data_IF_482452549209
#
_entry.id   IF_482452549209
#
_cell.length_a   1.000
_cell.length_b   1.000
_cell.length_c   1.000
_cell.angle_alpha   90.00
_cell.angle_beta   90.00
_cell.angle_gamma   90.00
#
_symmetry.space_group_name_H-M   'P 1'
#
loop_
_entity.id
_entity.type
_entity.pdbx_description
1 polymer ?
#
# COMPACT_ATOMS: atom_id res chain seq x y z
N UNK A 1 -19.55 -2.26 -7.76
CA UNK A 1 -19.44 -0.78 -7.05
C UNK A 1 -20.98 -1.27 -6.46
N UNK A 2 -22.02 -2.20 -6.30
CA UNK A 2 -23.50 -2.26 -5.94
C UNK A 2 -22.89 -2.14 -4.15
N UNK A 3 -22.26 -2.74 -3.47
CA UNK A 3 -22.14 -3.67 -2.56
C UNK A 3 -22.56 -2.17 -1.27
N UNK A 4 -21.73 -1.36 -1.40
CA UNK A 4 -21.33 -0.45 -0.34
C UNK A 4 -21.96 1.08 -0.98
N UNK A 5 -22.82 1.29 -1.97
CA UNK A 5 -23.01 2.44 -2.65
C UNK A 5 -22.28 3.89 -2.37
N UNK A 6 -20.84 3.28 -2.36
CA UNK A 6 -19.97 4.51 -2.58
C UNK A 6 -19.57 4.97 -4.25
N UNK A 7 -19.32 6.04 -3.98
CA UNK A 7 -19.01 6.63 -5.14
C UNK A 7 -17.66 7.17 -5.13
N UNK A 8 -16.59 6.19 -6.35
CA UNK A 8 -15.07 5.92 -6.18
C UNK A 8 -14.47 7.76 -5.92
N UNK A 9 -15.39 9.07 -6.25
CA UNK A 9 -14.65 9.48 -6.24
C UNK A 9 -14.70 10.61 -4.85
N UNK A 10 -15.48 9.92 -3.77
CA UNK A 10 -15.83 9.72 -2.28
C UNK A 10 -14.75 9.19 -1.57
N UNK A 11 -14.26 8.21 -1.91
CA UNK A 11 -12.98 7.00 -1.44
C UNK A 11 -11.70 8.18 -1.10
N UNK A 12 -11.07 7.61 -0.12
CA UNK A 12 -9.82 8.09 -0.13
C UNK A 12 -9.11 6.42 0.19
N UNK A 13 -7.95 6.19 -0.61
CA UNK A 13 -7.09 5.18 -0.40
C UNK A 13 -5.79 5.65 -0.74
N UNK A 14 -5.42 5.48 0.92
CA UNK A 14 -3.96 4.98 1.74
C UNK A 14 -2.74 3.75 1.12
N UNK A 15 -2.03 4.27 0.30
CA UNK A 15 -1.14 3.05 0.33
C UNK A 15 0.28 3.29 1.13
N UNK A 16 -0.19 2.20 2.07
CA UNK A 16 1.15 2.45 3.31
C UNK A 16 2.29 1.70 3.04
N UNK A 17 3.70 1.75 3.72
CA UNK A 17 4.59 1.61 3.65
C UNK A 17 4.87 -0.03 3.19
N UNK A 18 5.48 -0.38 1.85
CA UNK A 18 5.18 -1.92 1.43
C UNK A 18 6.47 -2.14 0.54
N UNK A 19 7.05 -3.13 -0.16
CA UNK A 19 8.19 -3.27 -0.79
C UNK A 19 8.06 -3.29 -2.00
N UNK A 20 9.09 -2.13 -2.76
CA UNK A 20 9.11 -1.77 -3.80
C UNK A 20 10.43 -2.35 -5.09
N UNK A 21 10.57 -2.08 -6.10
CA UNK A 21 11.86 -2.19 -6.97
C UNK A 21 13.00 -1.38 -6.28
N UNK A 22 14.11 -1.46 -6.29
CA UNK A 22 14.83 -3.12 -7.21
C UNK A 22 14.60 -4.25 -5.70
N UNK A 23 14.00 -3.83 -4.88
CA UNK A 23 13.99 -5.45 -3.71
C UNK A 23 12.56 -6.04 -4.46
N UNK A 24 12.10 -5.82 -5.04
CA UNK A 24 10.49 -6.69 -5.64
C UNK A 24 10.56 -6.39 -7.38
N UNK A 25 10.64 -7.28 -8.09
CA UNK A 25 10.74 -7.33 -9.18
C UNK A 25 9.49 -6.17 -9.97
N UNK A 26 8.34 -6.91 -9.09
CA UNK A 26 7.12 -6.13 -9.92
C UNK A 26 6.72 -4.89 -9.25
N UNK A 27 7.14 -3.52 -9.06
CA UNK A 27 6.40 -2.05 -8.66
C UNK A 27 4.69 -2.62 -8.70
N UNK A 28 4.03 -3.93 -7.67
CA UNK A 28 2.64 -3.59 -7.36
C UNK A 28 1.89 -2.31 -6.93
N UNK A 29 2.70 -1.47 -6.17
CA UNK A 29 2.63 0.08 -5.31
C UNK A 29 2.03 0.55 -7.00
N UNK A 30 3.31 1.23 -8.02
CA UNK A 30 1.86 1.51 -8.97
C UNK A 30 1.02 1.10 -9.47
N UNK A 31 1.03 -0.01 -9.75
CA UNK A 31 -0.33 -0.83 -10.27
C UNK A 31 -1.59 -0.58 -9.21
N UNK A 32 -1.41 -0.87 -7.95
CA UNK A 32 -2.70 -0.42 -7.32
C UNK A 32 -2.89 1.20 -7.23
N UNK A 33 -2.13 1.82 -7.26
CA UNK A 33 -2.10 3.48 -7.34
C UNK A 33 -3.17 3.69 -8.99
N UNK A 34 -2.28 2.85 -10.10
CA UNK A 34 -2.91 3.04 -11.66
C UNK A 34 -4.42 2.22 -11.38
N UNK A 35 -4.83 1.43 -10.78
CA UNK A 35 -6.05 0.92 -10.82
C UNK A 35 -6.77 1.48 -10.58
N UNK A 36 -6.58 1.96 -8.54
CA UNK A 36 -7.33 2.95 -8.04
C UNK A 36 -8.18 4.34 -8.77
N UNK A 37 -7.19 4.89 -9.71
CA UNK A 37 -7.28 5.93 -10.64
C UNK A 37 -8.30 5.67 -11.88
N UNK A 38 -7.66 4.72 -12.14
CA UNK A 38 -9.02 3.90 -13.08
C UNK A 38 -10.16 3.29 -12.86
N UNK A 39 -10.76 3.15 -11.99
CA UNK A 39 -11.74 3.45 -11.14
C UNK A 39 -12.54 4.46 -10.51
N UNK A 40 -11.70 5.62 -11.29
CA UNK A 40 -12.70 7.14 -10.29
C UNK A 40 -11.79 7.66 -8.94
N UNK A 41 -11.27 6.97 -8.44
CA UNK A 41 -10.66 7.49 -7.21
C UNK A 41 -9.88 8.68 -7.53
N UNK A 42 -10.02 10.00 -6.81
CA UNK A 42 -9.36 11.08 -6.99
C UNK A 42 -8.60 11.47 -6.05
N UNK A 43 -8.60 10.80 -4.59
CA UNK A 43 -7.83 11.08 -3.57
C UNK A 43 -7.19 9.68 -3.68
N UNK A 44 -5.86 9.47 -3.73
CA UNK A 44 -5.01 8.88 -3.88
C UNK A 44 -3.58 8.94 -3.29
N UNK A 45 -3.15 8.40 -1.81
CA UNK A 45 -2.17 8.84 -1.50
C UNK A 45 -1.17 7.33 -1.28
N UNK A 46 -0.13 7.76 -1.51
CA UNK A 46 1.24 6.82 -1.20
C UNK A 46 2.13 7.20 -0.34
N UNK A 47 2.63 6.49 0.72
CA UNK A 47 3.75 6.84 1.17
C UNK A 47 5.42 7.02 0.82
N UNK A 48 5.13 6.50 -0.25
CA UNK A 48 6.78 6.29 -0.95
C UNK A 48 7.76 5.55 -0.38
N UNK A 49 7.47 5.03 0.56
CA UNK A 49 8.80 4.03 1.56
C UNK A 49 8.31 2.94 1.15
N UNK A 50 9.65 2.24 1.01
CA UNK A 50 9.93 0.86 0.80
C UNK A 50 10.60 -0.01 2.26
N UNK A 51 9.44 -0.82 2.35
CA UNK A 51 9.92 -1.89 3.77
C UNK A 51 11.49 -2.21 3.53
N UNK A 52 11.76 -2.29 2.69
CA UNK A 52 13.23 -3.30 2.31
C UNK A 52 13.96 -2.27 2.05
N UNK A 53 13.91 -0.92 2.15
CA UNK A 53 15.28 -0.12 2.22
C UNK A 53 15.31 0.72 3.14
N UNK A 54 13.92 0.53 3.99
CA UNK A 54 14.22 1.22 5.80
C UNK A 54 13.84 0.31 6.63
N UNK A 55 15.04 -0.62 7.17
CA UNK A 55 14.64 -1.92 7.95
C UNK A 55 14.61 -1.92 9.74
N UNK A 56 15.27 -0.20 9.48
CA UNK A 56 15.39 0.04 11.09
C UNK A 56 13.89 0.14 11.72
N UNK A 57 13.07 0.46 10.36
CA UNK A 57 11.10 1.35 10.96
C UNK A 57 10.67 0.39 10.60
N UNK A 58 10.80 -0.42 9.77
CA UNK A 58 9.75 -1.73 9.14
C UNK A 58 10.68 -3.38 9.07
N UNK A 59 9.47 -4.21 8.99
CA UNK A 59 9.78 -5.86 8.88
C UNK A 59 9.81 -5.98 7.04
N UNK A 60 10.93 -6.71 6.37
CA UNK A 60 10.90 -7.02 5.51
C UNK A 60 11.09 -8.51 5.38
N UNK A 61 9.77 -9.20 4.83
CA UNK A 61 10.01 -10.61 4.65
C UNK A 61 10.98 -11.48 3.72
N UNK A 62 11.23 -10.30 2.77
CA UNK A 62 11.67 -10.75 1.28
C UNK A 62 13.06 -10.28 1.83
N UNK A 63 13.41 -8.93 2.51
CA UNK A 63 15.07 -8.64 2.98
C UNK A 63 15.53 -10.02 4.06
N UNK A 64 14.68 -10.26 4.99
CA UNK A 64 14.78 -10.50 6.16
C UNK A 64 14.92 -12.17 5.83
N UNK A 65 14.58 -12.63 4.79
CA UNK A 65 14.51 -14.20 4.10
C UNK A 65 13.43 -14.86 5.06
N UNK A 66 12.58 -14.22 5.32
CA UNK A 66 11.42 -14.97 5.94
C UNK A 66 11.66 -15.02 7.79
N UNK A 67 12.27 -14.45 8.29
CA UNK A 67 12.58 -14.61 9.74
C UNK A 67 12.25 -12.72 10.57
N UNK A 68 11.25 -12.35 10.02
CA UNK A 68 10.73 -11.43 10.64
C UNK A 68 9.88 -11.35 11.20
N UNK A 69 9.21 -10.11 12.30
CA UNK A 69 7.55 -9.76 12.29
C UNK A 69 6.95 -9.70 11.88
N UNK A 70 5.64 -8.13 12.12
CA UNK A 70 5.03 -7.93 10.90
C UNK A 70 4.37 -6.78 11.52
N UNK A 71 4.27 -5.75 10.67
CA UNK A 71 3.45 -4.62 10.78
C UNK A 71 1.69 -4.71 10.85
N UNK A 72 1.58 -3.80 11.86
CA UNK A 72 0.10 -3.58 11.79
C UNK A 72 -0.47 -2.39 11.35
N UNK A 73 -1.19 -2.40 10.41
CA UNK A 73 -2.33 -1.30 9.82
C UNK A 73 -3.78 -1.31 10.20
N UNK A 74 -3.71 -0.42 11.18
CA UNK A 74 -5.43 0.33 11.65
C UNK A 74 -6.00 1.00 10.85
N UNK A 75 -7.18 1.17 10.77
CA UNK A 75 -8.50 1.74 10.66
C UNK A 75 -9.30 1.91 11.34
N UNK A 76 -10.21 2.96 11.97
CA UNK A 76 -11.61 2.76 12.78
C UNK A 76 -12.37 4.07 12.15
N UNK A 77 -13.72 3.56 12.54
CA UNK A 77 -14.49 4.63 12.63
C UNK A 77 -14.51 5.97 14.08
N UNK A 78 -14.41 6.61 14.24
CA UNK A 78 -14.33 7.73 16.25
C UNK A 78 -16.12 7.55 16.44
#
# INVERSE_FOLDING_TARGET
>A
QEQFGSEPKDLIVQLSPCIRPPHYEIDFAAEIIRQSRDQGVTQVHDSGVCTACEISSYYSYRLEKGRTGRMLALLALV
#
